data_IF_377540000823
#
_entry.id   IF_377540000823
#
_cell.length_a   1.000
_cell.length_b   1.000
_cell.length_c   1.000
_cell.angle_alpha   90.00
_cell.angle_beta   90.00
_cell.angle_gamma   90.00
#
_symmetry.space_group_name_H-M   'P 1'
#
loop_
_entity.id
_entity.type
_entity.pdbx_description
1 polymer ?
#
# COMPACT_ATOMS: atom_id res chain seq x y z
N UNK A 1 24.89 -1.19 -15.90
CA UNK A 1 23.87 -1.06 -14.28
C UNK A 1 24.23 0.01 -13.08
N UNK A 2 23.02 0.55 -12.84
CA UNK A 2 23.40 2.25 -12.01
C UNK A 2 22.96 1.50 -10.70
N UNK A 3 23.07 1.47 -9.65
CA UNK A 3 22.16 1.12 -8.85
C UNK A 3 21.84 2.94 -8.15
N UNK A 4 20.50 2.99 -7.47
CA UNK A 4 19.97 3.90 -7.20
C UNK A 4 19.85 3.99 -5.95
N UNK A 5 19.54 5.52 -5.29
CA UNK A 5 19.50 5.64 -4.23
C UNK A 5 18.56 6.59 -4.09
N UNK A 6 17.46 6.85 -3.40
CA UNK A 6 16.36 7.21 -2.74
C UNK A 6 16.69 7.54 -1.84
N UNK A 7 15.90 9.18 -1.22
CA UNK A 7 16.29 10.02 0.06
C UNK A 7 15.33 10.35 0.28
N UNK A 8 14.28 10.01 1.15
CA UNK A 8 12.99 10.43 1.24
C UNK A 8 13.50 11.56 2.72
N UNK A 9 12.40 12.75 2.61
CA UNK A 9 13.07 13.91 3.51
C UNK A 9 11.68 14.53 3.82
N UNK A 10 11.59 14.71 4.85
CA UNK A 10 10.58 15.40 5.57
C UNK A 10 10.74 16.96 6.19
N UNK A 11 10.63 17.60 4.64
CA UNK A 11 10.75 18.87 5.00
C UNK A 11 11.84 19.84 4.74
N UNK A 12 12.40 21.07 4.47
CA UNK A 12 13.32 21.98 4.02
C UNK A 12 14.40 21.86 5.05
N UNK A 13 14.19 21.39 6.51
CA UNK A 13 14.64 21.21 7.42
C UNK A 13 15.54 20.10 7.13
N UNK A 14 15.39 19.21 6.73
CA UNK A 14 15.99 17.84 6.40
C UNK A 14 17.06 17.61 5.98
N UNK A 15 18.11 18.13 6.42
CA UNK A 15 19.74 17.97 5.78
C UNK A 15 20.47 16.79 6.02
N UNK A 16 20.16 15.72 6.94
CA UNK A 16 20.42 14.58 7.27
C UNK A 16 21.37 13.94 6.21
N UNK A 17 22.73 13.76 5.56
CA UNK A 17 23.36 13.16 4.58
C UNK A 17 23.52 11.47 4.67
N UNK A 18 22.68 10.80 3.59
CA UNK A 18 22.44 9.58 3.86
C UNK A 18 23.73 9.02 3.95
N UNK A 19 24.18 7.71 4.56
CA UNK A 19 25.12 7.15 4.46
C UNK A 19 24.85 5.93 3.10
N UNK A 20 25.63 6.42 2.13
CA UNK A 20 25.71 5.46 0.81
C UNK A 20 26.17 4.20 0.89
N UNK A 21 25.71 3.42 0.67
CA UNK A 21 26.46 1.61 -0.09
C UNK A 21 27.42 1.82 -0.94
N UNK A 22 27.21 2.49 -1.78
CA UNK A 22 28.39 2.39 -2.63
C UNK A 22 28.93 4.02 -3.31
N UNK A 23 29.84 4.06 -4.02
CA UNK A 23 30.40 5.35 -4.49
C UNK A 23 29.90 5.97 -5.44
N UNK A 24 29.32 4.96 -6.40
CA UNK A 24 28.85 5.66 -7.95
C UNK A 24 27.04 5.12 -7.36
N UNK A 25 26.43 5.90 -6.99
CA UNK A 25 25.39 6.20 -7.19
C UNK A 25 24.30 7.04 -7.52
N UNK A 26 23.13 6.60 -8.44
CA UNK A 26 22.20 7.77 -8.91
C UNK A 26 21.31 8.74 -7.63
N UNK A 27 21.49 9.51 -6.74
CA UNK A 27 20.98 9.77 -5.74
C UNK A 27 19.47 10.70 -6.27
N UNK A 28 18.43 10.27 -5.96
CA UNK A 28 17.22 11.19 -6.05
C UNK A 28 16.75 11.32 -4.97
N UNK A 29 16.24 12.88 -3.94
CA UNK A 29 15.65 13.11 -3.44
C UNK A 29 14.11 13.35 -3.61
N UNK A 30 13.32 12.76 -2.86
CA UNK A 30 11.99 13.00 -2.66
C UNK A 30 11.24 13.78 -1.37
N UNK A 31 10.87 14.91 -1.40
CA UNK A 31 10.95 15.61 -0.15
C UNK A 31 9.30 15.67 0.09
N UNK A 32 8.37 15.04 1.05
CA UNK A 32 7.05 14.14 1.60
C UNK A 32 6.67 14.98 2.65
N UNK A 33 7.40 16.20 2.68
CA UNK A 33 6.85 17.40 3.87
C UNK A 33 6.27 18.53 3.10
N UNK A 34 5.03 19.25 3.18
CA UNK A 34 5.00 20.81 2.22
C UNK A 34 5.29 21.36 3.34
N UNK A 35 5.61 22.75 3.57
CA UNK A 35 6.24 23.91 4.09
C UNK A 35 4.55 24.62 5.10
N UNK A 36 3.55 23.78 4.73
CA UNK A 36 2.80 23.92 5.81
C UNK A 36 2.57 22.76 6.25
N UNK A 37 3.22 21.69 6.44
CA UNK A 37 3.52 20.66 7.50
C UNK A 37 2.37 19.51 7.00
N UNK A 38 1.49 19.57 5.59
CA UNK A 38 1.04 17.97 5.15
C UNK A 38 2.09 17.48 4.67
N UNK A 39 1.36 16.07 4.76
CA UNK A 39 2.61 14.81 3.84
C UNK A 39 1.80 14.96 2.42
N UNK A 40 2.88 15.22 1.52
CA UNK A 40 2.58 15.26 -0.28
C UNK A 40 2.27 13.36 -1.02
N UNK A 41 2.09 13.78 -2.18
CA UNK A 41 1.67 12.25 -2.90
C UNK A 41 0.54 11.85 -2.24
N UNK A 42 -0.42 12.28 -1.77
CA UNK A 42 -1.90 11.67 -1.32
C UNK A 42 -1.74 11.09 -0.39
N UNK A 43 -0.67 11.28 0.87
CA UNK A 43 -0.85 10.13 2.09
C UNK A 43 -1.09 11.28 3.09
N UNK A 44 -1.59 12.68 2.91
CA UNK A 44 -2.39 13.30 3.71
C UNK A 44 -3.93 13.19 3.50
N UNK A 45 -4.23 13.02 2.02
CA UNK A 45 -5.46 12.59 1.94
C UNK A 45 -6.22 11.54 2.51
N UNK A 46 -5.06 10.84 2.79
CA UNK A 46 -5.63 9.54 3.48
C UNK A 46 -5.99 9.77 4.62
N UNK A 47 -4.50 10.14 5.44
CA UNK A 47 -4.93 10.78 6.81
C UNK A 47 -6.13 11.37 7.70
N UNK A 48 -6.12 12.78 6.62
CA UNK A 48 -7.59 13.27 6.33
C UNK A 48 -8.28 12.23 6.24
N UNK A 49 -8.83 11.34 5.16
CA UNK A 49 -9.91 10.36 5.47
C UNK A 49 -10.36 9.80 6.41
N UNK A 50 -9.49 9.22 7.43
CA UNK A 50 -9.24 8.27 8.58
C UNK A 50 -10.09 9.24 9.54
N UNK A 51 -9.15 10.73 9.29
CA UNK A 51 -9.85 11.52 10.59
C UNK A 51 -11.55 12.16 10.16
N UNK A 52 -11.88 11.61 9.08
CA UNK A 52 -13.29 12.32 8.72
C UNK A 52 -14.32 11.23 9.56
N UNK A 53 -13.53 10.18 10.60
CA UNK A 53 -14.17 8.91 11.47
C UNK A 53 -13.88 9.14 12.04
N UNK A 54 -12.76 9.93 13.00
CA UNK A 54 -12.57 10.38 13.97
C UNK A 54 -11.59 9.29 14.59
N UNK A 55 -11.00 8.92 13.35
CA UNK A 55 -10.06 7.39 13.07
C UNK A 55 -8.21 8.34 13.68
N UNK A 56 -7.47 7.73 13.91
CA UNK A 56 -6.34 8.70 13.89
C UNK A 56 -4.74 7.30 13.92
N UNK A 57 -4.13 7.43 13.35
CA UNK A 57 -2.95 6.35 12.95
C UNK A 57 -1.52 7.00 13.91
N UNK A 58 -1.41 5.81 14.32
CA UNK A 58 0.06 5.82 15.03
C UNK A 58 1.21 6.62 14.20
N UNK A 59 2.42 6.91 14.33
CA UNK A 59 4.02 7.21 14.07
C UNK A 59 4.10 5.94 12.83
N UNK A 60 4.16 4.88 13.93
CA UNK A 60 4.87 3.67 13.13
C UNK A 60 3.88 3.21 11.70
N UNK A 61 2.84 3.02 11.72
CA UNK A 61 1.64 2.77 10.59
C UNK A 61 2.03 4.24 9.72
N UNK A 62 1.98 5.24 10.36
CA UNK A 62 2.27 6.50 8.97
C UNK A 62 3.87 6.25 8.39
N UNK A 63 4.72 5.86 9.05
CA UNK A 63 6.05 5.40 8.73
C UNK A 63 5.95 4.49 7.51
N UNK A 64 5.18 2.83 7.67
CA UNK A 64 4.42 2.41 6.94
C UNK A 64 3.82 2.81 5.58
N UNK A 65 3.25 3.69 5.46
CA UNK A 65 3.08 4.36 4.25
C UNK A 65 3.62 5.48 3.99
N UNK A 66 4.94 5.87 4.30
CA UNK A 66 5.54 7.02 3.88
C UNK A 66 6.76 5.75 3.27
N UNK A 67 7.20 4.37 3.77
CA UNK A 67 7.76 3.67 2.93
C UNK A 67 7.38 3.20 1.63
N UNK A 68 6.22 2.90 2.00
CA UNK A 68 5.38 2.39 0.74
C UNK A 68 4.92 3.26 -0.52
N UNK A 69 4.77 4.35 0.09
CA UNK A 69 5.05 5.87 -1.08
C UNK A 69 6.13 5.50 -1.89
N UNK A 70 7.71 5.76 -1.12
CA UNK A 70 8.77 6.00 -1.52
C UNK A 70 9.16 4.61 -2.43
N UNK A 71 8.76 3.15 -2.01
CA UNK A 71 8.72 2.04 -2.88
C UNK A 71 8.20 2.32 -4.19
N UNK A 72 6.66 3.00 -3.76
CA UNK A 72 5.89 3.28 -5.27
C UNK A 72 6.59 4.04 -6.03
N UNK A 73 7.22 5.03 -5.71
CA UNK A 73 8.18 6.37 -6.26
C UNK A 73 9.20 5.39 -7.29
N UNK A 74 10.20 4.54 -6.65
CA UNK A 74 11.13 3.97 -7.03
C UNK A 74 10.14 2.99 -7.90
N UNK A 75 9.50 2.21 -7.50
CA UNK A 75 8.88 0.60 -8.78
C UNK A 75 8.01 1.72 -10.00
N UNK A 76 7.56 2.43 -9.91
CA UNK A 76 7.30 3.27 -11.22
C UNK A 76 7.80 3.84 -11.97
N UNK A 77 9.23 4.62 -11.10
CA UNK A 77 9.96 5.87 -11.85
C UNK A 77 11.52 5.30 -12.30
N UNK A 78 11.91 4.10 -11.53
CA UNK A 78 12.64 4.04 -12.38
C UNK A 78 12.85 2.72 -13.40
N UNK A 79 13.25 2.82 -14.35
CA UNK A 79 13.31 2.42 -15.54
C UNK A 79 14.26 1.04 -15.60
N UNK A 80 13.47 -0.14 -15.79
CA UNK A 80 13.80 -1.48 -15.53
C UNK A 80 14.80 -1.82 -17.12
N UNK A 81 14.21 -1.33 -18.08
CA UNK A 81 15.53 -0.89 -19.54
C UNK A 81 16.55 -0.21 -18.98
N UNK A 82 16.62 0.60 -18.70
CA UNK A 82 17.49 1.74 -18.48
C UNK A 82 18.66 1.71 -17.27
N UNK A 83 18.26 0.76 -16.04
CA UNK A 83 18.80 0.51 -15.10
C UNK A 83 19.37 -1.01 -14.74
N UNK A 84 18.60 -1.59 -15.14
CA UNK A 84 19.57 -2.84 -15.18
C UNK A 84 19.78 -3.93 -15.79
N UNK A 85 21.04 -4.80 -15.73
CA UNK A 85 21.75 -5.51 -16.90
C UNK A 85 21.36 -6.50 -17.65
N UNK A 86 20.07 -6.76 -17.29
CA UNK A 86 19.12 -8.28 -17.26
C UNK A 86 18.07 -7.62 -17.96
N UNK A 87 17.50 -6.19 -17.93
CA UNK A 87 16.38 -5.46 -18.28
C UNK A 87 15.37 -5.95 -17.17
N UNK A 88 15.67 -6.26 -16.30
CA UNK A 88 14.57 -6.91 -15.13
C UNK A 88 15.52 -6.54 -13.56
N UNK A 89 16.53 -7.07 -12.88
CA UNK A 89 16.57 -6.80 -11.78
C UNK A 89 17.18 -5.54 -11.61
N UNK A 90 16.94 -4.17 -10.88
CA UNK A 90 17.36 -3.48 -10.37
C UNK A 90 18.33 -3.12 -8.96
N UNK A 91 18.92 -2.36 -9.14
CA UNK A 91 19.86 -2.22 -7.28
C UNK A 91 19.16 -1.07 -6.88
N UNK A 92 18.49 -0.78 -5.76
CA UNK A 92 17.80 0.43 -5.27
C UNK A 92 17.70 0.39 -3.92
N UNK A 93 18.49 1.46 -3.21
CA UNK A 93 18.45 1.90 -2.04
C UNK A 93 17.77 2.93 -1.04
N UNK A 94 17.03 2.75 -0.37
CA UNK A 94 15.96 3.57 0.24
C UNK A 94 16.28 4.30 1.62
N UNK A 95 16.89 5.66 2.04
CA UNK A 95 17.07 5.81 2.94
C UNK A 95 15.46 6.67 3.58
N UNK A 96 14.91 6.36 4.22
CA UNK A 96 13.71 6.76 5.17
C UNK A 96 13.81 7.14 6.36
N UNK A 97 13.45 8.08 6.97
CA UNK A 97 13.32 9.03 7.85
C UNK A 97 12.13 8.37 8.94
N UNK A 98 12.20 7.80 10.19
CA UNK A 98 11.50 6.98 10.94
C UNK A 98 11.35 7.26 12.16
N UNK A 99 10.27 7.31 12.96
CA UNK A 99 9.91 7.61 14.23
C UNK A 99 11.00 6.74 15.29
N UNK A 100 11.12 6.10 15.29
CA UNK A 100 11.97 4.46 15.60
C UNK A 100 12.90 3.98 14.49
N UNK A 101 14.21 4.62 15.07
CA UNK A 101 15.28 4.24 13.91
C UNK A 101 15.97 2.67 14.22
N UNK A 102 15.44 2.24 15.59
CA UNK A 102 15.69 1.04 15.91
C UNK A 102 14.91 -0.37 15.61
N UNK A 103 13.48 -0.05 15.53
CA UNK A 103 12.51 -0.68 15.35
C UNK A 103 12.55 -1.08 14.03
N UNK A 104 12.42 0.05 13.01
CA UNK A 104 12.69 -0.01 11.79
C UNK A 104 13.76 -1.25 11.02
N UNK A 105 15.27 -0.34 11.70
CA UNK A 105 16.57 -1.47 11.36
C UNK A 105 16.54 -2.90 11.44
N UNK A 106 15.88 -3.19 12.42
CA UNK A 106 15.88 -4.75 13.19
C UNK A 106 14.82 -5.27 11.60
N UNK A 107 13.93 -4.63 10.96
CA UNK A 107 13.11 -4.66 9.94
C UNK A 107 13.47 -4.94 8.46
N UNK A 108 14.72 -4.27 8.79
CA UNK A 108 15.31 -3.84 7.07
C UNK A 108 15.42 -5.61 6.23
N UNK A 109 16.18 -6.06 7.02
CA UNK A 109 16.21 -7.58 6.35
C UNK A 109 14.94 -8.03 5.74
N UNK A 110 14.26 -7.80 6.45
CA UNK A 110 12.63 -8.49 6.32
C UNK A 110 12.10 -8.05 4.87
N UNK A 111 11.77 -6.53 4.89
CA UNK A 111 11.68 -5.76 4.38
C UNK A 111 12.14 -5.64 2.83
N UNK A 112 13.95 -5.97 2.91
CA UNK A 112 14.48 -6.19 1.42
C UNK A 112 13.48 -7.34 1.04
N UNK A 113 13.82 -8.53 2.19
CA UNK A 113 13.25 -9.88 1.30
C UNK A 113 11.92 -10.30 0.54
N UNK A 114 10.88 -9.36 1.57
CA UNK A 114 9.98 -9.01 1.07
C UNK A 114 9.56 -8.49 -0.39
N UNK A 115 10.89 -7.02 -0.57
CA UNK A 115 10.12 -6.05 -1.55
C UNK A 115 11.19 -6.68 -2.78
N UNK A 116 12.15 -7.90 -2.58
CA UNK A 116 12.64 -8.52 -3.82
C UNK A 116 11.81 -9.79 -4.32
N UNK A 117 11.12 -10.47 -3.28
CA UNK A 117 10.44 -11.62 -3.80
C UNK A 117 8.91 -10.96 -4.16
N UNK A 118 8.32 -9.54 -4.43
CA UNK A 118 7.62 -9.17 -5.34
C UNK A 118 7.55 -8.60 -6.33
N UNK A 119 9.07 -8.02 -6.26
CA UNK A 119 9.24 -6.79 -7.90
C UNK A 119 10.47 -7.66 -8.42
N UNK A 120 11.36 -8.53 -7.73
CA UNK A 120 12.23 -9.03 -8.42
C UNK A 120 13.24 -8.51 -8.76
N UNK A 121 13.40 -6.97 -8.07
CA UNK A 121 14.81 -6.06 -7.56
C UNK A 121 15.94 -6.56 -6.63
N UNK A 122 16.47 -6.11 -6.35
CA UNK A 122 17.33 -6.02 -4.75
C UNK A 122 17.29 -4.76 -4.38
N UNK A 123 16.82 -4.71 -3.43
CA UNK A 123 16.29 -3.67 -2.22
C UNK A 123 17.32 -3.27 -0.99
N UNK A 124 17.69 -2.43 -0.82
CA UNK A 124 18.68 -2.66 0.52
C UNK A 124 17.88 -1.23 1.52
N UNK A 125 17.30 -1.09 2.31
CA UNK A 125 16.78 -0.31 3.24
C UNK A 125 17.56 0.28 4.14
N UNK A 126 17.39 1.43 4.83
CA UNK A 126 18.06 2.09 5.49
C UNK A 126 17.20 3.21 6.46
N UNK A 127 17.19 3.21 7.53
CA UNK A 127 16.32 4.04 8.65
C UNK A 127 17.19 4.85 9.53
N UNK A 128 16.82 6.32 9.29
CA UNK A 128 17.34 7.33 10.37
C UNK A 128 15.91 7.73 11.25
N UNK A 129 16.52 8.56 12.08
CA UNK A 129 15.54 9.46 12.88
C UNK A 129 14.52 10.54 12.16
N UNK A 130 13.60 10.90 12.19
CA UNK A 130 13.04 11.64 11.81
C UNK A 130 13.26 13.38 12.05
N UNK A 131 13.35 14.64 11.30
CA UNK A 131 13.69 15.38 11.53
C UNK A 131 12.49 16.01 12.85
N UNK A 132 12.28 17.06 13.18
CA UNK A 132 11.51 17.72 14.25
C UNK A 132 10.61 18.16 13.11
N UNK A 133 9.18 17.81 13.52
CA UNK A 133 8.22 18.58 12.53
C UNK A 133 7.61 19.38 13.67
N UNK A 134 7.37 20.72 13.36
CA UNK A 134 6.59 21.50 13.94
C UNK A 134 4.97 20.99 14.45
N UNK A 135 4.06 20.57 15.27
CA UNK A 135 2.87 19.81 15.63
C UNK A 135 2.68 18.79 15.05
N UNK A 136 4.17 18.14 14.79
CA UNK A 136 3.67 16.38 14.96
C UNK A 136 3.42 15.91 13.34
N UNK A 137 3.78 15.09 12.39
CA UNK A 137 3.58 14.52 11.18
C UNK A 137 1.83 13.87 11.22
N UNK A 138 1.62 13.43 12.54
CA UNK A 138 0.62 13.37 13.16
C UNK A 138 -0.58 14.20 13.64
N UNK A 139 -1.61 14.64 13.29
CA UNK A 139 -2.84 15.45 14.20
C UNK A 139 -3.58 14.45 14.60
N UNK A 140 -3.66 14.37 15.64
CA UNK A 140 -4.72 14.09 16.13
C UNK A 140 -6.36 14.35 15.89
N UNK A 141 -7.14 13.51 15.38
CA UNK A 141 -8.55 13.83 14.87
C UNK A 141 -9.43 14.77 15.93
N UNK A 142 -10.12 16.06 15.59
CA UNK A 142 -10.81 16.53 16.80
C UNK A 142 -12.07 16.12 16.26
N UNK A 143 -12.35 15.43 15.36
CA UNK A 143 -14.11 14.95 14.74
C UNK A 143 -14.24 14.04 16.00
N UNK A 144 -15.59 13.13 16.42
CA UNK A 144 -16.37 12.39 17.08
C UNK A 144 -15.97 11.03 16.21
N UNK A 145 -15.26 10.22 17.11
CA UNK A 145 -15.34 9.04 16.48
C UNK A 145 -17.09 8.47 15.98
N UNK A 146 -16.95 8.59 14.63
CA UNK A 146 -18.36 8.08 13.94
C UNK A 146 -18.44 6.26 12.98
N UNK A 147 -17.55 5.67 12.92
CA UNK A 147 -17.52 4.63 12.71
C UNK A 147 -16.89 3.32 13.55
N UNK A 148 -17.23 2.61 13.67
CA UNK A 148 -16.27 1.70 14.57
C UNK A 148 -16.22 0.03 13.35
N UNK A 149 -14.83 0.10 12.95
CA UNK A 149 -15.19 -0.47 11.67
C UNK A 149 -14.99 -1.90 12.58
N UNK A 150 -16.25 -3.20 12.02
CA UNK A 150 -15.49 -4.90 12.14
C UNK A 150 -14.50 -5.17 11.73
N UNK A 151 -14.14 -4.75 10.67
CA UNK A 151 -12.65 -4.99 9.89
C UNK A 151 -12.15 -3.78 8.88
N UNK A 152 -11.04 -4.04 8.27
CA UNK A 152 -10.79 -3.39 7.24
C UNK A 152 -10.35 -4.60 5.84
N UNK A 153 -10.98 -3.80 4.80
CA UNK A 153 -10.98 -4.63 3.65
C UNK A 153 -10.32 -3.30 2.16
N UNK A 154 -9.83 -4.00 1.70
CA UNK A 154 -9.06 -3.72 0.15
C UNK A 154 -10.22 -3.35 -0.45
N UNK A 155 -10.06 -2.17 -1.43
CA UNK A 155 -11.49 -1.71 -2.41
C UNK A 155 -10.83 -1.60 -3.51
N UNK A 156 -10.44 -1.82 -4.81
CA UNK A 156 -9.81 -1.80 -5.75
C UNK A 156 -10.62 -1.08 -6.91
N UNK A 157 -12.05 -1.22 -6.74
CA UNK A 157 -12.88 -1.21 -7.54
C UNK A 157 -13.47 -2.04 -8.89
N UNK A 158 -12.80 -3.31 -8.30
CA UNK A 158 -13.09 -4.61 -9.47
C UNK A 158 -13.52 -5.54 -8.39
N UNK A 159 -14.22 -6.31 -9.82
CA UNK A 159 -14.95 -7.46 -9.44
C UNK A 159 -14.66 -8.43 -8.18
N UNK A 160 -13.41 -8.45 -7.84
CA UNK A 160 -13.38 -9.82 -6.80
C UNK A 160 -13.22 -8.58 -5.82
N UNK A 161 -12.66 -7.38 -5.81
CA UNK A 161 -13.12 -6.29 -4.47
C UNK A 161 -14.11 -6.15 -3.95
N UNK A 162 -15.08 -6.22 -5.24
CA UNK A 162 -16.51 -5.89 -5.18
C UNK A 162 -17.62 -6.96 -4.03
N UNK A 163 -17.01 -7.90 -5.33
CA UNK A 163 -17.52 -9.45 -4.07
C UNK A 163 -17.03 -9.49 -2.95
N UNK A 164 -15.96 -9.24 -2.37
CA UNK A 164 -15.74 -9.17 -0.89
C UNK A 164 -16.29 -7.97 0.22
N UNK A 165 -16.63 -6.44 -0.43
CA UNK A 165 -17.29 -6.60 -0.10
C UNK A 165 -18.90 -6.53 0.06
N UNK A 166 -19.42 -7.14 -0.85
CA UNK A 166 -21.07 -7.80 -0.62
C UNK A 166 -21.03 -8.81 0.28
N UNK A 167 -19.59 -9.74 0.27
CA UNK A 167 -19.64 -10.77 0.88
C UNK A 167 -19.68 -10.24 2.94
N UNK A 168 -18.89 -8.79 2.77
CA UNK A 168 -18.54 -8.64 3.99
C UNK A 168 -20.58 -8.19 4.87
N UNK A 169 -20.57 -7.33 3.58
CA UNK A 169 -22.03 -6.52 3.99
C UNK A 169 -23.41 -7.38 4.00
N UNK A 170 -23.53 -8.56 3.59
CA UNK A 170 -24.65 -9.23 3.62
C UNK A 170 -24.10 -10.46 4.65
N UNK A 171 -23.15 -10.28 5.69
CA UNK A 171 -23.42 -11.01 6.67
C UNK A 171 -23.35 -9.86 7.72
N UNK A 172 -23.78 -8.26 7.76
CA UNK A 172 -24.23 -7.74 8.43
C UNK A 172 -23.08 -6.89 9.31
N UNK A 173 -21.87 -6.52 8.72
CA UNK A 173 -20.22 -6.35 9.18
C UNK A 173 -20.39 -4.99 8.66
N UNK A 174 -19.60 -4.00 9.31
CA UNK A 174 -19.63 -2.67 8.99
C UNK A 174 -17.36 -2.35 8.77
N UNK A 175 -17.41 -2.83 7.51
CA UNK A 175 -16.17 -2.65 6.99
C UNK A 175 -15.61 -1.47 6.85
N UNK A 176 -14.36 -0.69 7.31
CA UNK A 176 -13.63 -0.01 6.23
C UNK A 176 -13.12 -0.62 5.32
N UNK A 177 -13.78 0.33 4.02
CA UNK A 177 -12.98 0.13 2.90
C UNK A 177 -11.74 0.89 2.01
N UNK A 178 -10.79 0.29 2.09
CA UNK A 178 -9.53 1.07 1.49
C UNK A 178 -9.34 0.98 0.14
N UNK A 179 -9.12 2.43 -0.21
CA UNK A 179 -8.54 2.41 -1.73
C UNK A 179 -7.25 3.16 -2.38
N UNK A 180 -6.92 2.86 -3.44
CA UNK A 180 -5.89 3.49 -3.86
C UNK A 180 -6.36 3.64 -5.65
N UNK A 181 -6.12 4.83 -6.00
CA UNK A 181 -5.92 5.31 -7.50
C UNK A 181 -5.36 6.16 -7.74
N UNK A 182 -4.74 6.48 -8.92
CA UNK A 182 -3.81 7.20 -9.74
C UNK A 182 -4.63 7.90 -10.66
N UNK A 183 -5.29 7.21 -11.64
CA UNK A 183 -6.19 7.89 -12.84
C UNK A 183 -7.58 8.17 -12.32
N UNK A 184 -8.38 9.14 -12.86
CA UNK A 184 -9.82 9.14 -12.78
C UNK A 184 -10.65 8.24 -12.84
N UNK A 185 -10.25 6.96 -13.66
CA UNK A 185 -11.11 6.16 -14.32
C UNK A 185 -11.28 5.27 -13.50
N UNK A 186 -10.35 5.20 -12.63
CA UNK A 186 -10.23 3.68 -11.43
C UNK A 186 -10.96 4.68 -9.79
N UNK A 187 -10.74 6.36 -10.13
CA UNK A 187 -11.91 6.59 -9.29
C UNK A 187 -12.78 6.76 -9.30
N UNK A 188 -13.02 6.88 -10.65
CA UNK A 188 -14.49 6.80 -10.85
C UNK A 188 -15.17 5.31 -10.68
N UNK A 189 -14.73 4.54 -11.24
CA UNK A 189 -15.50 2.86 -10.86
C UNK A 189 -15.10 2.58 -9.60
N UNK A 190 -14.24 3.05 -7.91
CA UNK A 190 -14.34 2.67 -6.86
C UNK A 190 -15.20 4.26 -6.64
N UNK A 191 -15.84 5.14 -6.95
CA UNK A 191 -16.93 5.78 -6.25
C UNK A 191 -18.23 5.13 -6.48
N UNK A 192 -18.64 4.74 -8.04
CA UNK A 192 -19.93 4.11 -8.42
C UNK A 192 -19.82 2.38 -7.52
N UNK A 193 -18.81 1.96 -7.44
CA UNK A 193 -18.91 1.03 -6.50
C UNK A 193 -19.51 1.21 -5.01
N UNK A 194 -19.01 1.82 -4.44
CA UNK A 194 -18.94 2.62 -2.86
C UNK A 194 -21.03 3.30 -3.20
N UNK A 195 -21.16 4.16 -4.28
CA UNK A 195 -22.43 4.41 -4.13
C UNK A 195 -23.52 3.07 -4.52
N UNK A 196 -23.29 1.91 -5.24
CA UNK A 196 -24.00 1.20 -5.49
C UNK A 196 -24.47 0.12 -3.97
N UNK A 197 -23.20 0.01 -3.12
CA UNK A 197 -23.19 -0.63 -1.56
C UNK A 197 -24.18 0.44 -0.73
N UNK A 198 -23.91 1.65 -0.85
CA UNK A 198 -24.76 2.29 -0.48
C UNK A 198 -26.38 2.42 -0.45
N UNK A 199 -26.20 2.45 -1.58
CA UNK A 199 -27.64 2.39 -2.08
C UNK A 199 -27.94 0.72 -1.37
N UNK A 200 -27.68 -0.15 -2.10
CA UNK A 200 -28.23 -1.85 -1.13
C UNK A 200 -28.26 -1.64 -0.24
N UNK A 201 -27.01 -1.63 0.93
CA UNK A 201 -27.16 -1.77 2.40
C UNK A 201 -26.96 -0.38 3.54
N UNK A 202 -27.94 -0.87 3.95
CA UNK A 202 -28.41 0.63 5.13
C UNK A 202 -27.71 0.32 5.85
N UNK A 203 -26.31 -0.37 6.67
CA UNK A 203 -25.30 -0.27 7.22
C UNK A 203 -24.45 0.75 6.94
N UNK A 204 -24.33 1.36 8.24
CA UNK A 204 -22.86 2.44 8.31
C UNK A 204 -21.41 1.71 7.99
N UNK A 205 -20.91 2.07 6.76
CA UNK A 205 -19.52 1.70 6.31
C UNK A 205 -18.78 2.75 6.07
N UNK A 206 -17.35 2.80 5.82
CA UNK A 206 -16.44 3.85 6.01
C UNK A 206 -15.83 3.86 4.52
N UNK A 207 -15.35 4.43 3.83
CA UNK A 207 -14.43 4.11 2.59
C UNK A 207 -13.26 5.70 2.51
N UNK A 208 -12.47 5.13 2.63
CA UNK A 208 -11.19 5.92 3.31
C UNK A 208 -10.16 5.47 1.44
N UNK A 209 -10.19 6.52 0.68
CA UNK A 209 -9.49 6.58 -0.53
C UNK A 209 -7.89 7.55 -0.82
N UNK A 210 -6.91 6.69 -0.86
CA UNK A 210 -5.59 7.45 -1.06
C UNK A 210 -5.35 7.69 -2.89
N UNK A 211 -5.01 8.73 -3.15
CA UNK A 211 -4.41 9.33 -4.42
C UNK A 211 -2.54 9.20 -4.25
N UNK A 212 -1.94 8.31 -4.20
CA UNK A 212 -0.80 8.18 -4.39
C UNK A 212 0.17 7.63 -5.34
N UNK A 213 1.33 8.54 -5.89
CA UNK A 213 1.67 8.71 -7.61
C UNK A 213 2.43 9.40 -7.04
N UNK A 214 3.39 9.88 -8.32
CA UNK A 214 4.57 10.28 -8.78
C UNK A 214 4.15 10.94 -10.08
N UNK A 215 4.58 12.49 -10.40
CA UNK A 215 5.05 12.24 -12.03
C UNK A 215 6.20 11.65 -12.24
N UNK A 216 6.53 11.61 -13.56
CA UNK A 216 7.54 11.17 -14.65
C UNK A 216 8.93 11.89 -14.61
N UNK A 217 8.28 12.96 -14.02
CA UNK A 217 9.38 14.09 -14.20
C UNK A 217 9.80 14.25 -12.82
N UNK A 218 9.46 13.33 -11.79
CA UNK A 218 10.29 13.27 -10.35
C UNK A 218 11.55 12.89 -10.12
N UNK A 219 11.78 12.08 -11.49
CA UNK A 219 13.25 11.70 -11.46
C UNK A 219 13.70 12.22 -12.73
N UNK A 220 14.58 12.51 -12.25
CA UNK A 220 16.02 13.23 -14.02
C UNK A 220 16.10 11.50 -14.67
N UNK A 221 16.24 11.74 -16.03
CA UNK A 221 16.54 10.87 -17.07
C UNK A 221 16.05 9.79 -16.41
N UNK A 222 14.96 9.79 -16.78
CA UNK A 222 13.96 8.31 -16.49
C UNK A 222 13.11 8.55 -17.53
N UNK A 223 12.73 7.36 -17.87
CA UNK A 223 11.63 7.06 -18.87
C UNK A 223 10.60 6.89 -18.02
N UNK A 224 10.49 6.01 -16.98
CA UNK A 224 9.45 5.44 -15.64
C UNK A 224 9.65 3.87 -16.38
N UNK A 225 8.77 3.32 -14.88
CA UNK A 225 8.45 2.00 -15.29
C UNK A 225 6.36 1.91 -15.07
N UNK A 226 5.98 0.60 -15.57
CA UNK A 226 4.92 0.44 -15.79
C UNK A 226 4.48 -1.30 -15.77
N UNK A 227 5.27 -1.37 -14.71
CA UNK A 227 4.96 -2.83 -14.41
C UNK A 227 4.22 -3.05 -13.45
N UNK A 228 4.27 -2.11 -12.06
CA UNK A 228 3.33 -1.82 -10.97
C UNK A 228 3.65 -2.76 -10.33
N UNK A 229 5.16 -3.29 -9.79
CA UNK A 229 5.13 -5.00 -9.40
C UNK A 229 4.78 -4.98 -8.15
N UNK A 230 5.69 -3.13 -7.21
CA UNK A 230 5.24 -3.35 -5.85
C UNK A 230 3.85 -3.13 -5.56
N UNK A 231 2.91 -2.55 -6.16
CA UNK A 231 1.90 -2.02 -6.04
C UNK A 231 1.07 -2.61 -5.05
N UNK A 232 1.47 -3.64 -4.40
CA UNK A 232 0.28 -4.42 -3.51
C UNK A 232 1.15 -4.04 -2.00
N UNK A 233 2.23 -4.08 -1.95
CA UNK A 233 2.76 -2.99 -0.80
C UNK A 233 2.26 -1.91 -0.30
N UNK A 234 1.82 -0.85 -1.65
CA UNK A 234 0.85 -0.10 -1.09
C UNK A 234 -0.09 0.01 -0.68
N UNK A 235 -0.70 -1.15 -1.34
CA UNK A 235 -2.42 -1.34 -0.93
C UNK A 235 -1.94 -1.92 0.74
N UNK A 236 -1.48 -2.74 1.30
CA UNK A 236 -0.96 -3.59 2.56
C UNK A 236 -0.81 -2.42 3.47
N UNK A 237 0.29 -1.73 3.31
CA UNK A 237 0.63 -0.38 3.84
C UNK A 237 -0.57 0.97 4.06
N UNK A 238 -1.49 0.50 3.56
CA UNK A 238 -2.65 1.67 3.68
C UNK A 238 -3.54 1.07 4.41
N UNK A 239 -3.89 -0.69 3.79
CA UNK A 239 -4.78 -0.98 4.62
C UNK A 239 -4.06 -1.29 6.20
N UNK A 240 -2.86 -1.33 6.72
CA UNK A 240 -2.61 -1.47 7.91
C UNK A 240 -2.31 0.08 8.96
N UNK A 241 -2.38 1.07 8.17
CA UNK A 241 -2.76 2.24 8.47
C UNK A 241 -4.15 2.62 8.95
N UNK A 242 -5.13 2.16 7.82
CA UNK A 242 -6.27 2.19 8.27
C UNK A 242 -6.89 1.15 9.49
N UNK A 243 -5.70 -0.04 9.71
CA UNK A 243 -6.35 -0.64 10.62
C UNK A 243 -6.11 0.02 11.76
N UNK A 244 -4.50 0.19 12.16
CA UNK A 244 -4.03 0.49 12.83
C UNK A 244 -4.43 1.73 14.06
N UNK A 245 -5.41 2.54 12.83
CA UNK A 245 -5.96 3.94 13.44
C UNK A 245 -7.55 3.89 13.76
N UNK A 246 -7.88 2.29 14.32
CA UNK A 246 -9.10 2.08 14.77
C UNK A 246 -8.48 1.44 16.18
N UNK A 247 -7.41 1.37 16.54
CA UNK A 247 -7.09 1.05 18.05
C UNK A 247 -7.09 -0.04 18.50
N UNK A 248 -7.70 -1.19 17.75
CA UNK A 248 -8.49 -2.20 18.07
C UNK A 248 -7.61 -3.58 17.05
N UNK A 249 -7.68 -4.92 17.42
CA UNK A 249 -6.93 -6.10 16.50
C UNK A 249 -8.03 -6.02 15.26
N UNK A 250 -7.32 -5.45 14.34
CA UNK A 250 -8.36 -5.65 13.18
C UNK A 250 -7.81 -6.87 11.86
N UNK A 251 -9.15 -7.85 11.40
CA UNK A 251 -8.60 -8.28 10.40
C UNK A 251 -9.03 -7.23 8.96
N UNK A 252 -7.37 -7.26 7.94
CA UNK A 252 -7.70 -6.84 6.79
C UNK A 252 -7.65 -8.07 5.86
N UNK A 253 -9.25 -7.75 5.36
CA UNK A 253 -9.49 -8.66 3.63
C UNK A 253 -9.22 -7.81 3.15
N UNK A 254 -8.24 -9.24 2.27
CA UNK A 254 -7.81 -9.06 0.68
C UNK A 254 -8.22 -9.77 -0.34
N UNK A 255 -9.73 -9.22 -0.92
CA UNK A 255 -10.34 -10.17 -1.54
C UNK A 255 -10.11 -10.04 -3.04
N UNK A 256 -8.92 -11.63 -3.43
CA UNK A 256 -8.37 -12.06 -4.37
C UNK A 256 -8.38 -12.76 -5.20
N UNK A 257 -9.02 -13.50 -6.16
CA UNK A 257 -8.90 -15.10 -6.56
C UNK A 257 -7.67 -15.66 -5.77
N UNK A 258 -7.50 -17.01 -5.94
CA UNK A 258 -6.23 -17.41 -5.73
C UNK A 258 -5.64 -18.45 -7.40
N UNK A 259 -5.85 -18.45 -7.75
CA UNK A 259 -5.84 -18.53 -9.34
C UNK A 259 -4.52 -17.52 -10.04
N UNK A 260 -5.22 -16.11 -9.63
CA UNK A 260 -3.75 -15.45 -9.67
C UNK A 260 -2.91 -15.04 -8.29
N UNK A 261 -3.60 -15.20 -7.54
CA UNK A 261 -2.32 -15.01 -6.06
C UNK A 261 -1.27 -16.14 -6.19
N UNK A 262 -1.53 -17.16 -6.52
CA UNK A 262 -0.18 -18.19 -6.96
C UNK A 262 0.38 -17.87 -7.50
N UNK A 263 0.14 -17.16 -8.95
CA UNK A 263 0.87 -16.68 -10.05
C UNK A 263 1.23 -18.49 -10.47
N UNK A 264 0.47 -19.29 -10.77
CA UNK A 264 0.76 -20.92 -11.77
C UNK A 264 1.26 -20.20 -13.20
N UNK A 265 1.99 -20.70 -13.81
CA UNK A 265 2.86 -20.46 -15.35
C UNK A 265 2.32 -21.10 -15.74
N UNK A 266 1.14 -20.68 -16.43
CA UNK A 266 0.24 -20.98 -17.91
C UNK A 266 1.01 -21.27 -18.72
N UNK A 267 3.15 -20.96 -19.01
CA UNK A 267 3.78 -21.23 -19.91
C UNK A 267 5.06 -21.46 -18.98
N UNK A 268 5.72 -22.68 -19.08
CA UNK A 268 6.61 -22.05 -18.58
C UNK A 268 8.25 -21.01 -19.09
N UNK A 269 7.75 -20.18 -19.85
CA UNK A 269 8.45 -18.62 -19.63
C UNK A 269 7.68 -17.50 -19.32
N UNK A 270 6.70 -18.06 -18.31
CA UNK A 270 6.06 -17.16 -16.97
C UNK A 270 6.47 -17.50 -15.76
N UNK A 271 8.12 -17.69 -15.27
CA UNK A 271 8.32 -18.12 -14.36
C UNK A 271 9.01 -16.77 -13.88
N UNK A 272 8.72 -16.54 -12.35
CA UNK A 272 9.72 -15.44 -11.74
C UNK A 272 8.57 -14.27 -11.33
N UNK A 273 9.06 -12.95 -11.20
CA UNK A 273 7.95 -11.64 -11.43
C UNK A 273 6.92 -11.39 -12.14
N UNK A 274 6.94 -12.07 -13.43
CA UNK A 274 6.77 -11.93 -14.73
C UNK A 274 4.74 -11.59 -14.11
N UNK A 275 4.35 -12.12 -13.23
CA UNK A 275 2.88 -11.77 -12.85
C UNK A 275 3.09 -11.28 -11.44
N UNK A 276 1.94 -10.65 -10.99
CA UNK A 276 1.74 -9.67 -10.06
C UNK A 276 1.59 -11.37 -8.63
N UNK A 277 2.37 -10.77 -7.19
CA UNK A 277 2.50 -11.54 -6.46
C UNK A 277 1.39 -11.36 -5.21
N UNK A 278 0.68 -10.33 -5.40
CA UNK A 278 0.23 -9.72 -4.83
C UNK A 278 -0.92 -10.34 -3.31
N UNK A 279 -1.38 -11.14 -3.82
CA UNK A 279 -2.24 -12.27 -2.33
C UNK A 279 -0.91 -13.33 -2.26
N UNK A 280 0.08 -13.75 -3.40
CA UNK A 280 1.00 -15.05 -2.71
C UNK A 280 1.20 -15.07 -0.82
N UNK A 281 1.26 -16.79 -0.67
CA UNK A 281 0.88 -17.22 0.91
C UNK A 281 2.13 -16.29 1.30
N UNK A 282 3.76 -17.07 0.47
CA UNK A 282 4.72 -16.02 1.27
C UNK A 282 4.95 -14.81 1.22
N UNK A 283 4.48 -14.01 0.72
CA UNK A 283 4.40 -12.65 0.72
C UNK A 283 3.24 -12.60 1.65
N UNK A 284 1.88 -12.65 1.93
CA UNK A 284 1.27 -12.33 2.87
C UNK A 284 1.55 -12.74 4.66
N UNK A 285 2.16 -13.79 4.55
CA UNK A 285 2.86 -14.35 5.59
C UNK A 285 3.85 -13.50 5.97
N UNK A 286 5.18 -12.82 5.25
CA UNK A 286 5.89 -11.86 5.33
C UNK A 286 5.48 -11.10 6.09
N UNK A 287 4.63 -10.32 5.54
CA UNK A 287 3.99 -8.82 5.55
C UNK A 287 2.90 -9.23 7.44
N UNK A 288 2.39 -10.07 7.13
CA UNK A 288 2.00 -10.50 8.69
C UNK A 288 2.83 -10.46 9.81
N UNK A 289 3.88 -10.84 9.37
CA UNK A 289 5.10 -11.02 11.01
C UNK A 289 5.73 -9.43 10.75
N UNK A 290 5.79 -8.71 9.61
CA UNK A 290 6.07 -7.54 9.75
C UNK A 290 5.33 -6.85 10.47
N UNK A 291 3.88 -6.62 10.21
CA UNK A 291 3.38 -6.37 10.55
C UNK A 291 2.84 -7.09 12.58
N UNK A 292 3.32 -7.48 13.13
CA UNK A 292 3.58 -7.85 14.26
C UNK A 292 4.80 -7.43 15.43
N UNK A 293 5.55 -7.22 14.12
CA UNK A 293 7.11 -6.79 14.85
C UNK A 293 7.24 -5.38 14.85
N UNK A 294 6.61 -4.71 13.83
CA UNK A 294 5.99 -3.57 14.44
C UNK A 294 5.19 -2.46 14.86
N UNK A 295 4.32 -3.74 15.42
CA UNK A 295 3.70 -3.35 16.54
C UNK A 295 2.05 -3.44 15.87
N UNK A 296 1.59 -3.24 14.64
CA UNK A 296 0.41 -3.34 14.23
C UNK A 296 -0.17 -3.95 14.47
N UNK A 297 -1.24 -3.96 14.81
CA UNK A 297 -2.43 -4.53 16.23
C UNK A 297 -3.23 -5.29 14.46
N UNK A 298 -3.15 -6.18 13.35
CA UNK A 298 -3.96 -6.03 12.06
C UNK A 298 -2.91 -7.45 11.71
N UNK A 299 -3.85 -8.18 10.99
CA UNK A 299 -3.66 -9.37 10.24
C UNK A 299 -4.26 -9.28 8.82
N UNK A 300 -3.34 -9.52 7.60
CA UNK A 300 -4.10 -10.01 6.03
C UNK A 300 -4.87 -11.28 6.23
N UNK A 301 -5.89 -11.16 5.76
CA UNK A 301 -6.41 -12.60 5.06
C UNK A 301 -6.96 -11.97 3.86
N UNK A 302 -6.67 -13.23 3.19
CA UNK A 302 -7.39 -13.40 1.77
C UNK A 302 -8.68 -14.82 1.77
N UNK A 303 -9.47 -14.66 2.01
CA UNK A 303 -10.87 -15.62 2.12
C UNK A 303 -11.19 -16.22 0.91
N UNK A 304 -10.61 -15.52 -0.50
CA UNK A 304 -10.84 -16.31 -1.40
C UNK A 304 -9.59 -16.80 -1.85
N UNK A 305 -8.37 -17.10 -1.60
CA UNK A 305 -7.05 -17.87 -1.97
C UNK A 305 -6.96 -18.91 -2.28
N UNK A 306 -8.17 -20.07 -2.21
CA UNK A 306 -8.81 -20.94 -3.21
C UNK A 306 -9.68 -21.19 -3.92
N UNK A 307 -9.93 -19.80 -4.32
CA UNK A 307 -11.22 -19.89 -5.60
C UNK A 307 -10.66 -18.90 -6.47
N UNK A 308 -11.80 -19.38 -7.61
CA UNK A 308 -11.41 -18.92 -9.04
C UNK A 308 -11.84 -17.58 -9.13
N UNK A 309 -12.18 -16.76 -9.73
CA UNK A 309 -12.98 -15.25 -9.93
C UNK A 309 -14.67 -15.85 -10.58
N UNK A 310 -14.63 -17.05 -11.31
CA UNK A 310 -15.99 -17.67 -11.48
C UNK A 310 -16.89 -18.23 -10.32
N UNK A 311 -16.19 -19.05 -9.05
CA UNK A 311 -16.46 -19.51 -8.11
C UNK A 311 -16.67 -18.51 -7.11
N UNK A 312 -16.05 -17.23 -7.12
CA UNK A 312 -16.38 -16.02 -6.71
C UNK A 312 -17.65 -15.49 -6.44
N UNK A 313 -17.82 -15.10 -7.83
CA UNK A 313 -19.08 -14.48 -8.42
C UNK A 313 -20.13 -15.82 -8.06
N UNK A 314 -20.18 -16.60 -8.14
CA UNK A 314 -21.31 -18.09 -8.15
C UNK A 314 -21.36 -17.92 -6.61
N UNK A 315 -20.68 -17.90 -5.66
CA UNK A 315 -20.83 -18.22 -4.20
C UNK A 315 -20.76 -16.57 -3.08
N UNK A 316 -21.20 -15.40 -3.90
CA UNK A 316 -21.27 -14.07 -3.52
C UNK A 316 -22.50 -14.46 -2.85
N UNK A 317 -22.47 -13.82 -1.87
CA UNK A 317 -23.71 -13.91 -0.37
C UNK A 317 -25.21 -13.05 -1.21
N UNK A 318 -24.81 -12.08 -1.94
CA UNK A 318 -25.86 -11.63 -2.93
C UNK A 318 -25.85 -11.64 -4.04
N UNK A 319 -26.37 -12.70 -4.99
CA UNK A 319 -26.43 -13.22 -6.33
C UNK A 319 -27.53 -12.42 -6.97
N UNK A 320 -27.81 -11.46 -6.75
CA UNK A 320 -29.43 -10.80 -6.98
C UNK A 320 -28.63 -9.33 -7.78
N UNK A 321 -28.16 -9.06 -6.81
CA UNK A 321 -27.32 -7.98 -6.83
C UNK A 321 -26.15 -7.52 -7.79
N UNK A 322 -25.06 -8.55 -7.30
CA UNK A 322 -24.05 -8.98 -8.42
C UNK A 322 -24.57 -8.97 -9.90
N UNK A 323 -25.57 -9.83 -9.88
CA UNK A 323 -25.81 -9.48 -11.50
C UNK A 323 -26.55 -8.37 -11.50
N UNK A 324 -27.59 -7.46 -11.00
CA UNK A 324 -27.63 -6.69 -11.65
C UNK A 324 -26.44 -5.58 -11.96
N UNK A 325 -25.20 -5.43 -11.33
CA UNK A 325 -23.95 -4.76 -11.28
C UNK A 325 -23.13 -5.13 -12.59
N UNK A 326 -22.87 -6.33 -12.90
CA UNK A 326 -22.15 -6.96 -14.92
C UNK A 326 -23.27 -7.32 -15.70
#
# INVERSE_FOLDING_TARGET
MSHQTIVARLGSGDTAAPTLDRLHTLLTEINFLKDNGKLEFGLDKAIEGLGEYGLTPTDTSVDLALLAATVTAADTRISRRLNAQDFWTREIALHIPVADPALWGNQAELLSKLLNFLTGDRWSLHFRERPEVEGGLIKASTKPRSLNPTSVCLFSGGLDSFIGAIDLLSQGLTPLFVSHHWDSVTAKYQRNCSALLKARYSQAFGHVRAHVGFKRTTFLQETGEDTLRGRSFLFFSLAALAADSVGERMVINVPENGLISLNVPLDPLRVGALSTRTTHPFYMARFNELLTNLGINAVLHNPYAFKTKGEMALECRDQQFIRACT
#
